data_IF_923581546472
#
_entry.id   IF_923581546472
#
_cell.length_a   1.000
_cell.length_b   1.000
_cell.length_c   1.000
_cell.angle_alpha   90.00
_cell.angle_beta   90.00
_cell.angle_gamma   90.00
#
_symmetry.space_group_name_H-M   'P 1'
#
loop_
_entity.id
_entity.type
_entity.pdbx_description
1 polymer ?
#
# COMPACT_ATOMS: atom_id res chain seq x y z
N UNK A 1 -9.93 -24.91 54.91
CA UNK A 1 -10.09 -24.90 53.77
C UNK A 1 -10.00 -23.38 52.98
N UNK A 2 -9.04 -22.96 52.60
CA UNK A 2 -8.66 -21.59 52.51
C UNK A 2 -8.13 -20.97 51.56
N UNK A 3 -8.19 -21.54 50.22
CA UNK A 3 -7.04 -21.31 49.18
C UNK A 3 -6.70 -19.76 49.12
N UNK A 4 -5.96 -19.19 49.51
CA UNK A 4 -5.05 -17.99 49.25
C UNK A 4 -4.05 -17.95 48.05
N UNK A 5 -4.71 -17.74 46.74
CA UNK A 5 -3.70 -17.43 45.54
C UNK A 5 -3.83 -15.89 45.49
N UNK A 6 -2.88 -15.23 45.68
CA UNK A 6 -2.67 -14.52 44.68
C UNK A 6 -1.76 -14.60 43.58
N UNK A 7 -1.98 -13.85 42.41
CA UNK A 7 -1.18 -14.24 41.02
C UNK A 7 -0.25 -12.86 41.14
N UNK A 8 0.92 -13.47 41.00
CA UNK A 8 2.00 -12.55 40.54
C UNK A 8 2.48 -11.79 40.04
N UNK A 9 3.23 -10.77 40.73
CA UNK A 9 3.92 -9.65 40.18
C UNK A 9 4.99 -10.12 39.30
N UNK A 10 5.41 -9.75 37.77
CA UNK A 10 6.24 -10.27 37.21
C UNK A 10 5.99 -9.20 36.20
N UNK A 11 7.16 -8.31 36.66
CA UNK A 11 7.61 -6.82 35.95
C UNK A 11 7.57 -6.89 34.51
N UNK A 12 6.87 -5.68 34.34
CA UNK A 12 6.89 -5.16 32.89
C UNK A 12 8.09 -4.39 32.50
N UNK A 13 8.93 -5.05 32.59
CA UNK A 13 10.10 -3.99 31.94
C UNK A 13 9.95 -2.79 30.15
N UNK A 14 10.26 -2.26 30.53
CA UNK A 14 9.55 -1.05 29.68
C UNK A 14 9.76 -1.40 28.49
N UNK A 15 9.15 -0.32 26.96
CA UNK A 15 9.43 -0.63 25.58
C UNK A 15 11.01 -0.54 25.46
N UNK A 16 11.31 -1.43 25.11
CA UNK A 16 12.59 -1.54 23.79
C UNK A 16 12.04 -0.73 23.30
N UNK A 17 12.27 0.43 22.75
CA UNK A 17 12.03 0.80 21.63
C UNK A 17 12.50 0.10 20.43
N UNK A 18 12.00 -1.34 20.16
CA UNK A 18 12.66 -1.47 18.75
C UNK A 18 13.07 -0.85 17.37
N UNK A 19 13.73 -0.89 16.73
CA UNK A 19 14.30 0.13 16.00
C UNK A 19 13.19 0.67 14.98
N UNK A 20 12.91 1.88 14.65
CA UNK A 20 11.75 2.74 13.79
C UNK A 20 12.35 1.82 12.21
N UNK A 21 11.76 0.97 11.98
CA UNK A 21 11.20 0.65 10.51
C UNK A 21 10.80 1.58 9.94
N UNK A 22 12.18 2.33 9.26
CA UNK A 22 11.49 3.00 8.28
C UNK A 22 10.47 2.02 7.19
N UNK A 23 9.39 3.29 7.15
CA UNK A 23 8.31 2.50 6.43
C UNK A 23 8.38 2.39 5.20
N UNK A 24 8.49 0.80 5.03
CA UNK A 24 8.95 0.54 3.22
C UNK A 24 8.25 0.88 2.58
N UNK A 25 8.69 1.67 1.90
CA UNK A 25 8.20 2.36 0.45
C UNK A 25 8.52 1.81 -1.01
N UNK A 26 7.37 1.16 -1.87
CA UNK A 26 7.10 0.96 -3.09
C UNK A 26 6.74 1.82 -4.53
N UNK A 27 8.10 1.93 -5.23
CA UNK A 27 7.40 2.88 -6.14
C UNK A 27 7.21 1.81 -7.50
N UNK A 28 6.07 1.79 -7.79
CA UNK A 28 5.79 1.36 -9.56
C UNK A 28 5.52 1.84 -10.50
N UNK A 29 6.18 1.93 -11.31
CA UNK A 29 6.42 2.80 -12.57
C UNK A 29 6.11 2.12 -13.77
N UNK A 30 4.82 2.57 -13.94
CA UNK A 30 4.50 1.74 -15.56
C UNK A 30 4.51 2.56 -16.61
N UNK A 31 5.31 2.21 -17.90
CA UNK A 31 4.80 2.93 -19.08
C UNK A 31 3.62 2.57 -20.13
N UNK A 32 2.68 3.25 -20.36
CA UNK A 32 1.39 3.07 -20.83
C UNK A 32 0.86 3.86 -22.48
N UNK A 33 1.13 2.58 -23.16
CA UNK A 33 0.67 2.98 -24.59
C UNK A 33 -0.01 2.64 -25.30
N UNK A 34 -1.57 2.90 -25.39
CA UNK A 34 -2.66 2.85 -25.96
C UNK A 34 -3.39 1.70 -25.36
N UNK A 35 -3.39 2.00 -23.38
CA UNK A 35 -3.82 1.00 -23.02
C UNK A 35 -5.32 1.37 -22.14
N UNK A 36 -6.56 2.23 -23.23
CA UNK A 36 -7.53 2.28 -22.69
C UNK A 36 -8.24 1.47 -22.13
N UNK A 37 -8.19 -0.19 -22.67
CA UNK A 37 -9.21 -1.03 -21.82
C UNK A 37 -8.31 -1.50 -20.72
N UNK A 38 -6.81 -1.55 -20.61
CA UNK A 38 -6.53 -2.28 -19.44
C UNK A 38 -6.06 -1.48 -18.28
N UNK A 39 -6.73 -0.07 -18.13
CA UNK A 39 -5.75 0.55 -17.09
C UNK A 39 -6.48 0.63 -16.18
N UNK A 40 -8.04 0.22 -16.03
CA UNK A 40 -8.83 0.94 -15.15
C UNK A 40 -8.81 -1.27 -14.72
N UNK A 41 -8.80 -2.12 -15.05
CA UNK A 41 -8.85 -3.44 -14.11
C UNK A 41 -7.03 -3.36 -13.57
N UNK A 42 -6.87 -2.66 -14.05
CA UNK A 42 -4.92 -2.91 -13.64
C UNK A 42 -5.32 -2.17 -12.66
N UNK A 43 -5.53 -0.93 -12.25
CA UNK A 43 -5.77 0.32 -11.13
C UNK A 43 -6.11 -0.76 -10.17
N UNK A 44 -7.71 -1.15 -10.44
CA UNK A 44 -8.28 -2.04 -9.40
C UNK A 44 -7.33 -3.37 -8.73
N UNK A 45 -6.24 -3.86 -9.32
CA UNK A 45 -5.35 -5.13 -9.16
C UNK A 45 -4.71 -4.40 -8.34
N UNK A 46 -4.36 -3.03 -8.63
CA UNK A 46 -3.04 -2.70 -7.68
C UNK A 46 -3.81 -2.21 -6.27
N UNK A 47 -4.68 -1.44 -5.90
CA UNK A 47 -5.68 -0.91 -5.12
C UNK A 47 -5.87 -2.34 -4.30
N UNK A 48 -6.27 -2.97 -4.80
CA UNK A 48 -6.02 -4.72 -3.76
C UNK A 48 -5.64 -4.87 -3.19
N UNK A 49 -4.15 -5.18 -4.32
CA UNK A 49 -3.23 -5.56 -3.35
C UNK A 49 -2.68 -4.81 -2.30
N UNK A 50 -2.78 -3.24 -2.91
CA UNK A 50 -2.02 -2.56 -1.76
C UNK A 50 -2.72 -2.01 -0.50
N UNK A 51 -3.51 -2.82 -0.10
CA UNK A 51 -4.24 -2.89 1.08
C UNK A 51 -3.34 -3.97 1.95
N UNK A 52 -3.03 -4.89 1.66
CA UNK A 52 -2.30 -6.39 1.96
C UNK A 52 -0.48 -6.54 1.80
N UNK A 53 0.38 -5.00 1.34
CA UNK A 53 1.25 -4.66 1.44
C UNK A 53 1.50 -3.90 3.45
N UNK A 54 2.87 -4.58 3.55
CA UNK A 54 3.75 -3.98 5.14
C UNK A 54 3.96 -2.33 4.40
N UNK A 55 4.18 -2.28 3.07
CA UNK A 55 4.70 -1.24 2.51
C UNK A 55 3.94 0.03 2.36
N UNK A 56 4.21 1.18 2.05
CA UNK A 56 3.54 2.16 1.53
C UNK A 56 3.62 2.08 -0.29
N UNK A 57 2.43 2.02 -1.42
CA UNK A 57 2.81 2.07 -1.95
C UNK A 57 2.55 2.87 -3.42
N UNK A 58 3.47 4.09 -4.40
CA UNK A 58 3.26 4.71 -5.32
C UNK A 58 3.22 4.35 -6.45
N UNK A 59 1.79 4.41 -7.23
CA UNK A 59 1.48 3.85 -8.57
C UNK A 59 2.05 4.79 -9.41
N UNK A 60 3.04 5.09 -10.12
CA UNK A 60 3.41 6.18 -11.52
C UNK A 60 3.28 5.40 -12.35
N UNK A 61 2.41 6.26 -13.39
CA UNK A 61 1.68 5.84 -14.62
C UNK A 61 2.07 6.72 -15.70
N UNK A 62 3.20 6.25 -16.55
CA UNK A 62 3.44 7.07 -17.51
C UNK A 62 3.11 6.48 -18.69
N UNK A 63 2.57 8.14 -19.42
CA UNK A 63 2.01 7.35 -20.51
C UNK A 63 3.42 7.75 -21.90
N UNK A 64 3.79 7.27 -22.68
CA UNK A 64 4.66 7.09 -23.76
C UNK A 64 3.92 7.15 -24.80
N UNK A 65 3.31 8.60 -24.99
CA UNK A 65 3.02 9.11 -26.89
C UNK A 65 1.41 8.04 -27.41
N UNK A 66 0.45 8.01 -26.48
CA UNK A 66 -0.78 6.94 -26.66
C UNK A 66 -1.56 8.35 -27.66
N UNK A 67 -2.23 7.44 -28.64
CA UNK A 67 -2.80 8.23 -29.56
C UNK A 67 -4.56 7.97 -29.12
N UNK A 68 -5.37 6.57 -28.08
CA UNK A 68 -6.06 6.94 -27.33
C UNK A 68 -6.49 7.49 -26.38
N UNK A 69 -7.69 7.38 -25.85
CA UNK A 69 -7.92 7.66 -23.98
C UNK A 69 -7.15 7.58 -23.03
N UNK A 70 -6.15 6.79 -23.10
CA UNK A 70 -4.92 6.70 -22.34
C UNK A 70 -4.87 6.98 -20.91
N UNK A 71 -4.26 8.71 -21.48
CA UNK A 71 -4.22 9.97 -21.05
C UNK A 71 -4.97 10.47 -19.79
N UNK A 72 -6.24 10.65 -20.62
CA UNK A 72 -7.97 11.03 -19.91
C UNK A 72 -8.27 10.07 -19.04
N UNK A 73 -7.92 8.90 -18.99
CA UNK A 73 -8.36 7.66 -17.86
C UNK A 73 -6.89 7.99 -17.10
N UNK A 74 -6.05 8.10 -17.41
CA UNK A 74 -4.94 8.05 -16.17
C UNK A 74 -5.47 9.30 -15.34
N UNK A 75 -6.03 10.37 -15.36
CA UNK A 75 -6.39 11.67 -15.07
C UNK A 75 -6.94 11.32 -14.28
N UNK A 76 -8.32 10.59 -14.78
CA UNK A 76 -9.25 10.33 -14.02
C UNK A 76 -8.95 9.23 -12.81
N UNK A 77 -8.45 8.84 -13.21
CA UNK A 77 -8.02 7.71 -11.58
C UNK A 77 -7.21 8.18 -10.88
N UNK A 78 -6.46 9.58 -11.50
CA UNK A 78 -5.59 10.32 -10.36
C UNK A 78 -6.47 11.41 -9.34
N UNK A 79 -6.97 11.77 -10.10
CA UNK A 79 -8.72 12.41 -9.34
C UNK A 79 -9.10 11.45 -8.25
N UNK A 80 -9.56 10.65 -8.69
CA UNK A 80 -10.12 9.79 -7.76
C UNK A 80 -9.23 8.69 -6.71
N UNK A 81 -8.33 8.66 -6.27
CA UNK A 81 -7.32 8.19 -5.28
C UNK A 81 -6.63 9.38 -4.96
#
# INVERSE_FOLDING_TARGET
MDSSVSPAAKTHDGPAASPSIADDSLELIVPCYNEEESLKPFYEAIVKVRTQLRSTLSLILVDDGSNDKTMDIMRDLAEQD
#
